data_IF_485095485821
#
_entry.id   IF_485095485821
#
_cell.length_a   1.000
_cell.length_b   1.000
_cell.length_c   1.000
_cell.angle_alpha   90.00
_cell.angle_beta   90.00
_cell.angle_gamma   90.00
#
_symmetry.space_group_name_H-M   'P 1'
#
loop_
_entity.id
_entity.type
_entity.pdbx_description
1 polymer ?
#
# COMPACT_ATOMS: atom_id res chain seq x y z
N UNK A 1 -2.21 -3.61 13.85
CA UNK A 1 -3.54 -4.42 13.57
C UNK A 1 -4.76 -3.15 12.81
N UNK A 2 -4.72 -2.17 13.71
CA UNK A 2 -5.63 -0.95 13.46
C UNK A 2 -5.62 -0.36 11.86
N UNK A 3 -4.32 -0.01 11.57
CA UNK A 3 -3.62 0.65 10.37
C UNK A 3 -4.30 -0.34 9.08
N UNK A 4 -3.93 -1.51 9.24
CA UNK A 4 -4.31 -2.76 8.08
C UNK A 4 -5.60 -2.43 8.18
N UNK A 5 -6.57 -2.69 8.74
CA UNK A 5 -8.13 -2.90 8.79
C UNK A 5 -8.37 -1.75 8.16
N UNK A 6 -8.02 -0.25 8.46
CA UNK A 6 -8.11 1.04 7.69
C UNK A 6 -7.85 1.00 6.19
N UNK A 7 -6.70 0.38 5.61
CA UNK A 7 -6.32 0.14 4.53
C UNK A 7 -6.92 -0.71 3.83
N UNK A 8 -7.40 -1.50 4.04
CA UNK A 8 -8.32 -2.76 3.89
C UNK A 8 -9.99 -1.92 3.38
N UNK A 9 -10.78 -1.52 4.27
CA UNK A 9 -11.86 -0.68 4.30
C UNK A 9 -11.14 0.77 3.16
N UNK A 10 -10.08 0.99 2.53
CA UNK A 10 -9.90 2.37 2.15
C UNK A 10 -9.85 1.95 0.74
N UNK A 11 -9.68 0.76 0.41
CA UNK A 11 -9.27 -0.18 -0.51
C UNK A 11 -10.62 -0.58 -1.72
N UNK A 12 -11.27 -0.98 -0.64
CA UNK A 12 -13.13 -1.28 -0.62
C UNK A 12 -13.52 -0.22 -1.34
N UNK A 13 -13.54 1.06 -0.60
CA UNK A 13 -13.92 2.25 -1.36
C UNK A 13 -13.64 2.87 -2.10
N UNK A 14 -12.16 2.51 -2.55
CA UNK A 14 -11.86 3.06 -4.06
C UNK A 14 -11.96 2.02 -4.86
N UNK A 15 -12.62 0.98 -4.57
CA UNK A 15 -12.89 0.22 -5.73
C UNK A 15 -14.54 0.12 -6.19
N UNK A 16 -15.07 1.00 -5.38
CA UNK A 16 -16.44 1.17 -5.34
C UNK A 16 -16.80 2.81 -5.97
N UNK A 17 -15.72 3.51 -6.18
CA UNK A 17 -15.61 4.55 -6.84
C UNK A 17 -15.60 4.26 -8.67
N UNK A 18 -16.66 5.45 -9.23
CA UNK A 18 -16.42 5.11 -10.49
C UNK A 18 -15.46 5.19 -11.28
N UNK A 19 -14.87 4.51 -12.27
CA UNK A 19 -13.83 4.70 -13.18
C UNK A 19 -13.41 6.23 -13.62
N UNK A 20 -12.50 7.12 -13.06
CA UNK A 20 -12.00 8.20 -13.71
C UNK A 20 -11.02 9.13 -12.46
N UNK A 21 -10.70 10.35 -12.44
CA UNK A 21 -9.92 11.08 -11.61
C UNK A 21 -9.91 10.95 -10.17
N UNK A 22 -11.17 10.68 -9.15
CA UNK A 22 -11.47 10.59 -8.03
C UNK A 22 -10.95 9.10 -7.66
N UNK A 23 -11.04 8.15 -8.16
CA UNK A 23 -10.37 7.19 -8.03
C UNK A 23 -8.96 6.53 -7.79
N UNK A 24 -8.32 7.52 -9.05
CA UNK A 24 -6.77 7.70 -9.45
C UNK A 24 -6.19 8.81 -8.21
N UNK A 25 -6.95 9.50 -7.08
CA UNK A 25 -6.75 10.36 -6.45
C UNK A 25 -6.93 9.71 -4.90
N UNK A 26 -7.77 8.44 -4.73
CA UNK A 26 -8.06 7.85 -3.63
C UNK A 26 -6.73 6.84 -3.72
N UNK A 27 -6.23 5.96 -5.09
CA UNK A 27 -5.37 5.38 -4.95
C UNK A 27 -3.98 5.90 -4.39
N UNK A 28 -3.55 7.06 -5.18
CA UNK A 28 -2.55 7.95 -4.79
C UNK A 28 -2.70 8.38 -3.46
N UNK A 29 -3.67 8.41 -3.05
CA UNK A 29 -3.46 8.87 -1.48
C UNK A 29 -3.56 7.65 -0.70
N UNK A 30 -3.93 6.73 -0.80
CA UNK A 30 -3.50 5.41 -0.21
C UNK A 30 -2.35 4.86 -0.14
N UNK A 31 -1.72 5.03 -0.96
CA UNK A 31 0.05 5.27 -1.37
C UNK A 31 0.69 5.78 -0.75
N UNK A 32 0.58 6.94 -0.62
CA UNK A 32 1.42 8.17 0.05
C UNK A 32 1.90 7.89 1.34
N UNK A 33 0.95 7.33 2.28
CA UNK A 33 1.16 7.21 3.75
C UNK A 33 2.13 5.62 3.36
N UNK A 34 2.17 4.61 3.28
CA UNK A 34 3.26 3.41 3.44
C UNK A 34 4.89 3.85 2.61
N UNK A 35 4.32 4.95 1.74
CA UNK A 35 5.67 5.14 0.60
C UNK A 35 6.07 6.52 1.67
N UNK A 36 5.74 7.48 2.39
CA UNK A 36 6.55 7.95 3.50
C UNK A 36 7.02 7.33 4.43
N UNK A 37 5.96 6.16 5.24
CA UNK A 37 6.55 5.61 6.12
C UNK A 37 7.92 5.09 5.76
N UNK A 38 7.79 3.95 4.47
CA UNK A 38 8.62 3.16 4.07
C UNK A 38 10.12 4.34 3.52
N UNK A 39 10.09 5.38 3.57
CA UNK A 39 11.54 7.02 3.53
C UNK A 39 11.57 7.02 4.51
N UNK A 40 10.89 7.25 5.44
CA UNK A 40 11.29 7.97 6.72
C UNK A 40 11.40 6.89 7.83
N UNK A 41 11.10 5.64 8.01
CA UNK A 41 11.75 4.30 8.34
C UNK A 41 12.79 4.08 7.66
N UNK A 42 13.28 3.70 6.93
CA UNK A 42 14.84 4.03 6.04
C UNK A 42 15.87 4.84 6.50
N UNK A 43 15.30 5.79 6.12
CA UNK A 43 15.94 6.87 5.96
C UNK A 43 16.55 6.91 8.06
N UNK A 44 15.86 7.05 8.75
CA UNK A 44 15.67 7.21 9.92
C UNK A 44 16.53 6.33 10.83
N UNK A 45 16.14 5.09 10.13
CA UNK A 45 17.30 3.61 10.81
C UNK A 45 18.40 2.93 10.42
N UNK A 46 18.48 3.68 9.34
CA UNK A 46 19.56 3.54 8.05
C UNK A 46 21.12 2.59 8.41
N UNK A 47 21.58 3.55 9.59
CA UNK A 47 22.77 2.75 10.72
C UNK A 47 22.69 1.82 11.36
N UNK A 48 21.09 1.63 12.26
CA UNK A 48 20.92 0.42 12.75
C UNK A 48 20.81 -0.92 12.15
N UNK A 49 20.03 -0.54 11.03
CA UNK A 49 19.87 -1.68 10.09
C UNK A 49 21.06 -1.92 9.29
N UNK A 50 22.11 -1.37 8.64
CA UNK A 50 23.34 -1.57 8.42
C UNK A 50 24.54 -2.11 9.08
N UNK A 51 24.41 -1.74 10.36
CA UNK A 51 24.98 -2.70 11.41
C UNK A 51 24.58 -3.99 11.68
N UNK A 52 23.06 -4.07 12.03
CA UNK A 52 22.40 -5.36 12.44
C UNK A 52 22.69 -6.46 11.64
N UNK A 53 22.49 -5.81 10.40
CA UNK A 53 22.57 -6.95 9.08
C UNK A 53 24.17 -7.27 8.16
N UNK A 54 25.20 -6.28 9.28
CA UNK A 54 26.39 -6.23 8.68
C UNK A 54 26.80 -5.43 7.03
N UNK A 55 25.94 -4.75 6.37
CA UNK A 55 25.63 -4.67 5.17
C UNK A 55 25.08 -3.43 5.49
N UNK A 56 25.80 -2.59 4.83
CA UNK A 56 25.46 -0.79 4.56
C UNK A 56 24.23 -0.78 3.88
N UNK A 57 24.30 -1.47 2.35
CA UNK A 57 23.17 -1.01 2.00
C UNK A 57 21.71 -1.70 1.93
N UNK A 58 21.71 -3.19 3.15
CA UNK A 58 20.29 -3.69 3.41
C UNK A 58 19.37 -2.84 3.85
N UNK A 59 19.46 -1.50 4.01
CA UNK A 59 18.49 -0.71 4.11
C UNK A 59 17.57 -0.44 2.99
N UNK A 60 18.51 -0.27 1.82
CA UNK A 60 17.68 -0.45 0.26
C UNK A 60 16.51 -1.28 0.05
N UNK A 61 16.66 -2.51 0.48
CA UNK A 61 15.71 -3.58 0.37
C UNK A 61 14.86 -3.41 1.43
N UNK A 62 14.45 -2.69 2.27
CA UNK A 62 13.48 -2.49 3.19
C UNK A 62 12.08 -1.94 2.80
N UNK A 63 12.48 -0.51 1.66
CA UNK A 63 11.66 -0.03 1.48
C UNK A 63 10.80 -0.53 0.20
N UNK A 64 11.38 -1.03 -0.36
CA UNK A 64 10.29 -2.74 -1.62
C UNK A 64 9.96 -3.49 -1.06
N UNK A 65 10.50 -4.10 0.15
CA UNK A 65 9.43 -4.68 1.43
C UNK A 65 8.83 -4.33 1.90
N UNK A 66 8.43 -2.98 2.49
CA UNK A 66 7.43 -2.40 3.43
C UNK A 66 6.54 -2.10 2.05
N UNK A 67 6.19 -1.69 0.78
CA UNK A 67 5.59 -0.93 -0.22
C UNK A 67 5.00 -2.73 -0.89
N UNK A 68 5.82 -3.65 -1.05
CA UNK A 68 5.41 -5.31 -1.35
C UNK A 68 4.45 -5.79 -0.04
N UNK A 69 4.36 -5.46 0.99
CA UNK A 69 3.91 -6.06 2.34
C UNK A 69 2.47 -4.90 1.98
N UNK A 70 2.20 -4.06 1.90
CA UNK A 70 1.28 -2.74 1.99
C UNK A 70 0.21 -3.40 0.39
N UNK A 71 1.13 -3.76 -0.63
CA UNK A 71 0.50 -4.03 -1.88
C UNK A 71 -0.43 -4.96 -1.57
N UNK A 72 0.09 -5.96 -1.03
CA UNK A 72 -0.81 -7.11 -0.79
C UNK A 72 -1.95 -7.28 -0.13
N UNK A 73 -1.95 -6.23 0.62
CA UNK A 73 -2.49 -5.96 1.74
C UNK A 73 -3.57 -4.98 1.42
N UNK A 74 -3.92 -4.17 -0.18
CA UNK A 74 -4.30 -2.85 -0.44
C UNK A 74 -5.02 -3.53 -1.94
N UNK A 75 -3.92 -4.34 -2.28
CA UNK A 75 -4.68 -4.97 -4.35
C UNK A 75 -5.39 -5.23 -4.48
N UNK A 76 -5.53 -6.97 -3.44
CA UNK A 76 -6.60 -8.14 -3.17
C UNK A 76 -7.88 -7.51 -2.99
N UNK A 77 -8.08 -6.84 -1.95
CA UNK A 77 -9.45 -6.33 -1.30
C UNK A 77 -10.37 -4.57 -2.66
N UNK A 78 -9.19 -4.47 -3.42
CA UNK A 78 -9.39 -3.30 -4.71
C UNK A 78 -9.75 -3.91 -5.52
N UNK A 79 -9.28 -5.27 -6.01
CA UNK A 79 -9.36 -5.99 -6.94
C UNK A 79 -10.95 -6.75 -7.21
N UNK A 80 -10.99 -7.42 -5.35
CA UNK A 80 -11.70 -8.18 -5.44
C UNK A 80 -13.63 -7.58 -5.81
N UNK A 81 -13.04 -5.86 -5.16
CA UNK A 81 -14.35 -4.94 -5.43
C UNK A 81 -14.94 -4.53 -6.42
N UNK A 82 -13.76 -4.17 -7.53
CA UNK A 82 -13.55 -4.09 -8.58
C UNK A 82 -14.52 -5.48 -9.70
N UNK A 83 -13.91 -6.39 -9.37
CA UNK A 83 -14.90 -7.98 -9.95
C UNK A 83 -16.37 -7.76 -9.72
N UNK A 84 -16.49 -7.59 -8.27
CA UNK A 84 -17.72 -7.82 -7.79
C UNK A 84 -18.48 -7.09 -8.72
N UNK A 85 -18.67 -5.73 -8.73
CA UNK A 85 -18.82 -4.50 -9.56
C UNK A 85 -19.38 -5.04 -11.23
N UNK A 86 -17.92 -5.24 -11.24
CA UNK A 86 -18.43 -5.99 -13.11
C UNK A 86 -19.21 -6.88 -13.00
N UNK A 87 -19.13 -7.82 -12.43
CA UNK A 87 -20.46 -9.03 -12.14
C UNK A 87 -22.17 -8.37 -12.30
N UNK A 88 -21.89 -7.54 -10.93
CA UNK A 88 -23.12 -6.94 -10.64
C UNK A 88 -23.65 -6.05 -11.29
N UNK A 89 -22.81 -5.47 -12.68
CA UNK A 89 -23.15 -5.00 -13.86
C UNK A 89 -24.00 -5.91 -15.21
N UNK A 90 -23.58 -6.72 -14.85
CA UNK A 90 -23.97 -7.55 -16.10
C UNK A 90 -25.13 -8.17 -15.45
N UNK A 91 -25.52 -8.43 -14.99
CA UNK A 91 -26.97 -8.99 -14.24
C UNK A 91 -28.18 -7.76 -14.70
#
# INVERSE_FOLDING_TARGET
>A
MWLVLIAIMSSILAGFLPVGRLRMFAILGLWSVPLWFALWFTSAYSHDIGDEFGVWWAYLAFTPFILALWAAVTIFPFKLTVRLREISRSF
#
